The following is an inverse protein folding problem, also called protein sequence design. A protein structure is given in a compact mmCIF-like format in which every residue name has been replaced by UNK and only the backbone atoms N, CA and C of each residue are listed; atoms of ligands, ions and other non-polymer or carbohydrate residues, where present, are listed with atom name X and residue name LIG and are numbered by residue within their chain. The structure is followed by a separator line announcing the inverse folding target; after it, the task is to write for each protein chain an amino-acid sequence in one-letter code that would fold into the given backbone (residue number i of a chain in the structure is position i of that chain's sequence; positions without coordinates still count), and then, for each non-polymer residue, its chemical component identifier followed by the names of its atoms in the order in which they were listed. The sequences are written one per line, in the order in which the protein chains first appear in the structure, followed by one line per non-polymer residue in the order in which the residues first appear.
data_IF_978980098747
#
_entry.id   IF_978980098747
#
_cell.length_a   1.000
_cell.length_b   1.000
_cell.length_c   1.000
_cell.angle_alpha   90.00
_cell.angle_beta   90.00
_cell.angle_gamma   90.00
#
_symmetry.space_group_name_H-M   'P 1'
#
loop_
_entity.id
_entity.type
_entity.pdbx_description
1 polymer ?
#
# COMPACT_ATOMS: atom_id res chain seq x y z
N UNK A 1 -27.44 34.79 -19.62
CA UNK A 1 -27.61 33.72 -20.24
C UNK A 1 -27.88 32.48 -19.95
N UNK A 2 -28.16 31.50 -20.62
CA UNK A 2 -28.71 30.33 -19.84
C UNK A 2 -27.50 29.47 -20.46
N UNK A 3 -27.33 28.58 -19.60
CA UNK A 3 -25.96 27.15 -19.94
C UNK A 3 -26.86 26.25 -20.43
N UNK A 4 -25.81 26.23 -21.71
CA UNK A 4 -26.41 24.78 -22.40
C UNK A 4 -26.86 23.48 -21.59
N UNK A 5 -27.77 22.77 -22.19
CA UNK A 5 -28.17 21.54 -21.38
C UNK A 5 -26.88 20.60 -21.82
N UNK A 6 -26.53 20.16 -22.89
CA UNK A 6 -25.14 19.40 -23.26
C UNK A 6 -24.19 20.18 -22.28
N UNK A 7 -23.86 21.01 -21.89
CA UNK A 7 -23.03 21.75 -21.19
C UNK A 7 -22.67 20.84 -19.56
N UNK A 8 -24.03 21.28 -19.36
CA UNK A 8 -24.40 20.61 -18.41
C UNK A 8 -24.19 18.94 -17.97
N UNK A 9 -24.93 18.16 -19.07
CA UNK A 9 -24.56 16.72 -19.02
C UNK A 9 -23.34 16.45 -19.09
N UNK A 10 -22.60 17.04 -19.90
CA UNK A 10 -21.44 16.11 -19.96
C UNK A 10 -20.47 16.37 -19.06
N UNK A 11 -20.68 17.93 -18.15
CA UNK A 11 -20.12 17.90 -16.55
C UNK A 11 -20.32 16.48 -15.77
N UNK A 12 -21.55 16.50 -15.90
CA UNK A 12 -22.28 15.81 -14.73
C UNK A 12 -21.63 14.13 -14.93
N UNK A 13 -21.77 13.92 -16.27
CA UNK A 13 -21.09 12.56 -16.68
C UNK A 13 -19.33 12.30 -16.55
N UNK A 14 -18.83 13.38 -16.97
CA UNK A 14 -17.46 13.43 -16.55
C UNK A 14 -17.05 13.49 -14.84
N UNK A 15 -17.67 14.45 -14.28
CA UNK A 15 -17.29 13.76 -12.91
C UNK A 15 -18.16 12.65 -12.54
N UNK A 16 -19.78 11.89 -12.51
CA UNK A 16 -19.66 11.04 -12.27
C UNK A 16 -18.60 9.85 -12.58
N UNK A 17 -18.65 9.60 -13.71
CA UNK A 17 -16.85 8.65 -14.19
C UNK A 17 -15.85 9.03 -13.56
N UNK A 18 -15.05 10.20 -13.20
CA UNK A 18 -14.02 10.64 -12.72
C UNK A 18 -14.05 9.98 -11.37
N UNK A 19 -15.24 10.39 -10.59
CA UNK A 19 -15.51 9.68 -9.11
C UNK A 19 -15.65 8.30 -9.13
N UNK A 20 -16.16 7.20 -10.24
CA UNK A 20 -16.01 6.00 -9.98
C UNK A 20 -14.58 5.32 -10.40
N UNK A 21 -13.97 5.89 -11.51
CA UNK A 21 -12.36 5.58 -11.39
C UNK A 21 -11.70 5.84 -10.20
N UNK A 22 -11.93 6.87 -9.46
CA UNK A 22 -11.01 7.49 -8.34
C UNK A 22 -11.85 5.90 -7.14
N UNK A 23 -13.26 5.70 -6.80
CA UNK A 23 -13.19 5.21 -5.93
C UNK A 23 -12.95 3.65 -6.29
N UNK A 24 -13.26 3.02 -7.56
CA UNK A 24 -12.61 1.61 -7.77
C UNK A 24 -11.38 1.56 -7.30
N UNK A 25 -10.47 3.01 -7.11
CA UNK A 25 -8.96 2.11 -6.60
C UNK A 25 -8.87 1.96 -5.29
N UNK A 26 -9.80 3.37 -4.60
CA UNK A 26 -9.65 3.49 -2.93
C UNK A 26 -10.81 2.87 -2.19
N UNK A 27 -12.00 2.69 -2.84
CA UNK A 27 -13.25 1.35 -2.13
C UNK A 27 -14.12 1.09 -2.93
N UNK A 28 -13.52 -0.16 -3.47
CA UNK A 28 -13.89 -1.16 -4.52
C UNK A 28 -15.35 -1.85 -3.96
N UNK A 29 -16.53 -1.98 -4.59
CA UNK A 29 -17.49 -2.46 -3.90
C UNK A 29 -18.09 -2.98 -5.07
N UNK A 30 -19.00 -4.11 -4.72
CA UNK A 30 -19.86 -4.80 -5.21
C UNK A 30 -20.89 -4.12 -6.13
N UNK A 31 -22.24 -5.03 -7.10
CA UNK A 31 -23.16 -3.78 -7.67
C UNK A 31 -24.15 -3.07 -6.71
N UNK A 32 -24.02 -4.11 -5.49
CA UNK A 32 -24.96 -3.69 -3.98
C UNK A 32 -24.91 -2.52 -3.67
N UNK A 33 -22.75 -2.31 -3.66
CA UNK A 33 -22.43 -1.20 -2.72
C UNK A 33 -21.67 -1.71 -1.62
N UNK A 34 -21.74 -2.68 -1.61
CA UNK A 34 -21.26 -3.36 -0.04
C UNK A 34 -19.39 -2.86 -1.17
N UNK A 35 -18.65 -2.65 0.28
CA UNK A 35 -16.91 -2.64 0.26
C UNK A 35 -16.41 -4.09 -0.32
N UNK A 36 -16.01 -4.20 -0.98
CA UNK A 36 -14.85 -5.71 -1.39
C UNK A 36 -13.22 -5.53 -0.92
N UNK A 37 -12.94 -6.01 -0.19
CA UNK A 37 -11.68 -5.94 0.15
C UNK A 37 -10.80 -6.86 -1.04
N UNK A 38 -10.12 -5.71 -1.84
CA UNK A 38 -9.46 -6.47 -2.62
C UNK A 38 -7.91 -7.42 -2.15
N UNK A 39 -8.03 -8.64 -2.37
CA UNK A 39 -6.81 -9.68 -2.33
C UNK A 39 -5.15 -8.70 -1.93
N UNK A 40 -4.41 -9.27 -1.35
CA UNK A 40 -3.11 -8.81 -1.24
C UNK A 40 -2.33 -9.38 -1.99
N UNK A 41 -0.87 -9.16 -2.47
CA UNK A 41 -0.45 -9.19 -3.44
C UNK A 41 0.29 -10.72 -3.30
N UNK A 42 0.82 -11.02 -1.51
CA UNK A 42 1.58 -11.39 -1.33
C UNK A 42 0.44 -12.43 0.26
N UNK A 43 -0.22 -13.36 -0.56
CA UNK A 43 -0.82 -14.05 0.85
C UNK A 43 -0.52 -14.99 1.50
N UNK A 44 0.65 -15.49 0.62
CA UNK A 44 1.65 -17.16 1.32
C UNK A 44 2.05 -16.61 2.35
N UNK A 45 2.32 -17.34 3.76
CA UNK A 45 2.29 -17.18 4.92
C UNK A 45 4.01 -18.03 4.02
N UNK A 46 5.34 -17.08 3.83
CA UNK A 46 6.30 -17.73 4.01
C UNK A 46 7.33 -18.62 5.18
N UNK A 47 7.86 -19.47 4.64
CA UNK A 47 8.04 -19.95 6.06
C UNK A 47 9.76 -19.51 6.38
N UNK A 48 9.41 -19.91 7.85
CA UNK A 48 10.36 -19.28 8.59
C UNK A 48 11.78 -19.08 7.57
N UNK A 49 12.64 -17.92 7.16
CA UNK A 49 14.00 -17.91 6.83
C UNK A 49 14.84 -18.03 7.67
N UNK A 50 16.11 -18.55 6.95
CA UNK A 50 17.44 -19.56 8.18
C UNK A 50 17.54 -18.37 8.69
N UNK A 51 17.74 -16.68 8.22
CA UNK A 51 18.36 -15.57 8.87
C UNK A 51 17.28 -15.04 9.38
N UNK A 52 16.21 -15.45 9.72
CA UNK A 52 14.97 -14.89 10.69
C UNK A 52 14.92 -14.03 11.84
N UNK A 53 16.25 -15.04 12.52
CA UNK A 53 16.99 -14.18 13.64
C UNK A 53 18.55 -13.21 13.77
N UNK A 54 18.42 -13.34 12.22
CA UNK A 54 19.84 -12.50 12.12
C UNK A 54 19.35 -11.06 12.64
N UNK A 55 20.55 -10.14 12.68
CA UNK A 55 19.95 -8.49 12.90
C UNK A 55 20.39 -7.81 11.57
N UNK A 56 19.44 -7.09 11.12
CA UNK A 56 19.27 -7.00 10.07
C UNK A 56 18.79 -7.50 8.65
N UNK A 57 18.45 -8.56 8.99
CA UNK A 57 18.31 -9.34 7.79
C UNK A 57 16.86 -9.19 7.05
N UNK A 58 15.77 -8.29 7.79
CA UNK A 58 14.76 -8.38 7.69
C UNK A 58 13.99 -6.98 8.26
N UNK A 59 13.59 -6.06 6.88
CA UNK A 59 12.41 -4.86 7.48
C UNK A 59 10.80 -4.98 8.02
N UNK A 60 10.32 -4.15 8.41
CA UNK A 60 8.57 -4.28 8.74
C UNK A 60 8.52 -2.91 8.48
N UNK A 61 8.04 -2.48 7.46
CA UNK A 61 8.20 -1.06 6.31
C UNK A 61 6.32 -0.87 6.98
N UNK A 62 6.30 -0.06 7.63
CA UNK A 62 4.73 0.63 8.48
C UNK A 62 4.44 1.89 7.99
N UNK A 63 2.81 2.29 7.67
CA UNK A 63 2.70 3.79 7.75
C UNK A 63 1.98 4.01 9.04
N UNK A 64 2.06 5.27 9.45
CA UNK A 64 1.93 5.37 10.77
C UNK A 64 0.08 5.57 10.81
N UNK A 65 -0.57 6.02 10.02
CA UNK A 65 -1.84 6.05 9.41
C UNK A 65 -2.40 5.30 9.15
N UNK A 66 -1.47 3.99 9.08
CA UNK A 66 -2.77 2.67 8.63
C UNK A 66 -2.92 2.03 9.92
N UNK A 67 -4.27 1.49 9.93
CA UNK A 67 -4.29 0.83 11.35
C UNK A 67 -4.10 -0.57 11.37
N UNK A 68 -4.10 -0.96 10.10
CA UNK A 68 -3.27 -2.36 9.88
C UNK A 68 -2.24 -2.57 10.14
N UNK A 69 -1.12 -1.56 9.76
CA UNK A 69 0.40 -1.46 9.95
C UNK A 69 0.86 -1.29 11.59
N UNK A 70 -0.55 -0.82 11.61
CA UNK A 70 -0.11 -0.08 13.70
C UNK A 70 -0.01 -1.63 14.19
N UNK A 71 -1.21 -2.72 13.89
CA UNK A 71 -0.66 -3.94 14.56
C UNK A 71 0.34 -4.51 14.79
N UNK A 72 0.88 -5.12 13.15
CA UNK A 72 2.23 -5.42 13.06
C UNK A 72 3.44 -4.34 13.96
N UNK A 73 3.27 -3.50 13.85
CA UNK A 73 4.44 -2.11 14.89
C UNK A 73 4.46 -2.34 16.32
N UNK A 74 2.90 -2.77 16.72
CA UNK A 74 2.50 -3.20 18.31
C UNK A 74 2.95 -4.71 18.44
N UNK A 75 3.23 -5.65 17.62
CA UNK A 75 3.81 -6.55 18.00
C UNK A 75 5.15 -6.62 18.00
N UNK A 76 5.69 -5.95 17.09
CA UNK A 76 7.38 -5.72 16.91
C UNK A 76 7.57 -5.23 18.44
N UNK A 77 7.29 -4.03 18.82
CA UNK A 77 7.16 -3.41 20.13
C UNK A 77 7.16 -4.37 21.40
N UNK A 78 5.69 -4.96 21.34
CA UNK A 78 5.87 -6.00 22.43
C UNK A 78 6.30 -6.87 22.53
N UNK A 79 6.98 -7.53 22.21
CA UNK A 79 8.03 -8.88 21.26
C UNK A 79 9.28 -8.56 21.17
N UNK A 80 9.58 -7.48 21.75
CA UNK A 80 11.23 -6.66 21.51
C UNK A 80 11.84 -7.42 20.15
N UNK A 81 11.24 -7.11 19.23
CA UNK A 81 11.76 -7.67 17.63
C UNK A 81 12.81 -6.51 17.46
N UNK A 82 13.09 -5.23 17.86
CA UNK A 82 14.06 -4.58 17.55
C UNK A 82 15.70 -4.78 16.81
N UNK A 83 15.82 -6.24 17.77
CA UNK A 83 17.56 -6.76 17.96
C UNK A 83 17.55 -7.36 15.81
N UNK A 84 16.16 -7.63 15.96
CA UNK A 84 15.90 -8.69 14.36
C UNK A 84 15.55 -8.19 13.41
N UNK A 85 14.55 -7.57 13.33
CA UNK A 85 13.92 -6.60 12.37
C UNK A 85 13.57 -5.00 12.61
N UNK A 86 14.69 -4.49 11.18
CA UNK A 86 14.33 -3.40 11.57
C UNK A 86 12.98 -2.71 10.86
N UNK A 87 12.91 -1.34 11.24
CA UNK A 87 11.90 -0.72 11.13
C UNK A 87 11.81 0.44 10.59
N UNK A 88 11.21 0.30 9.31
CA UNK A 88 10.89 1.33 8.30
C UNK A 88 9.81 1.73 8.24
N UNK A 89 9.43 3.88 8.34
CA UNK A 89 8.43 3.70 7.94
C UNK A 89 8.17 4.57 6.60
N UNK A 90 7.11 4.49 6.08
CA UNK A 90 6.63 5.55 4.80
C UNK A 90 5.12 6.54 5.09
N UNK A 91 5.50 7.49 4.20
CA UNK A 91 4.46 8.63 4.37
C UNK A 91 3.34 8.18 3.06
N UNK A 92 1.96 8.53 3.66
CA UNK A 92 1.48 9.04 2.67
C UNK A 92 1.48 9.86 1.43
N UNK A 93 1.55 9.70 0.41
CA UNK A 93 2.10 11.05 -0.89
C UNK A 93 0.27 11.45 -1.06
N UNK A 94 0.14 12.97 -0.48
CA UNK A 94 -1.13 13.23 -0.95
C UNK A 94 -1.77 13.44 -2.48
N UNK A 95 -0.45 13.74 -2.89
CA UNK A 95 -0.69 14.09 -4.48
C UNK A 95 -1.01 12.76 -5.53
N UNK A 96 -0.25 11.63 -5.36
CA UNK A 96 -0.41 10.73 -5.95
C UNK A 96 -0.68 9.43 -5.11
N UNK A 97 -1.60 9.69 -4.10
CA UNK A 97 -2.24 8.47 -3.20
C UNK A 97 -1.72 7.41 -2.93
N UNK A 98 -0.39 7.27 -2.67
CA UNK A 98 0.59 6.07 -2.71
C UNK A 98 1.68 6.05 -1.86
N UNK A 99 1.73 5.15 -1.07
CA UNK A 99 2.99 5.14 0.03
C UNK A 99 4.36 5.88 -0.58
N UNK A 100 5.17 6.62 -0.01
CA UNK A 100 6.20 6.87 -0.75
C UNK A 100 7.20 6.32 0.83
N UNK A 101 8.58 6.68 0.25
CA UNK A 101 9.82 6.24 0.99
C UNK A 101 10.47 8.30 1.20
N UNK A 102 10.58 8.38 2.52
CA UNK A 102 11.32 9.87 2.93
C UNK A 102 12.74 9.83 2.14
N UNK A 103 13.77 8.71 2.23
CA UNK A 103 14.71 8.18 1.46
C UNK A 103 14.75 7.01 0.71
N UNK A 104 15.61 7.15 -0.77
CA UNK A 104 15.04 5.48 -1.11
C UNK A 104 15.26 3.93 -0.50
N UNK A 105 14.76 3.21 -0.60
CA UNK A 105 14.66 1.83 -0.14
C UNK A 105 15.07 0.80 -1.10
N UNK A 106 15.95 0.17 -1.03
CA UNK A 106 16.50 -0.51 -2.41
C UNK A 106 16.09 0.17 -3.54
N UNK A 107 16.29 1.40 -3.66
CA UNK A 107 16.84 1.71 -5.00
C UNK A 107 15.09 2.47 -5.74
N UNK A 108 14.01 2.14 -4.53
CA UNK A 108 12.60 2.23 -4.97
C UNK A 108 12.35 3.54 -4.04
N UNK A 109 11.41 4.33 -4.58
CA UNK A 109 10.84 5.78 -3.70
C UNK A 109 9.69 5.62 -3.47
N UNK A 110 8.80 4.70 -4.05
CA UNK A 110 7.92 4.36 -3.33
C UNK A 110 7.65 2.64 -3.38
N UNK A 111 6.57 2.23 -2.67
CA UNK A 111 6.25 1.37 -2.25
C UNK A 111 5.60 0.48 -3.28
N UNK A 112 5.27 1.07 -4.04
CA UNK A 112 4.39 0.38 -5.51
C UNK A 112 5.82 -0.12 -6.35
N UNK A 113 6.78 0.61 -6.26
CA UNK A 113 7.97 0.18 -6.99
C UNK A 113 8.50 -0.85 -6.20
N UNK A 114 8.65 -1.08 -5.20
CA UNK A 114 8.99 -2.49 -4.58
C UNK A 114 8.40 -3.18 -4.83
N UNK A 115 7.16 -3.11 -4.36
CA UNK A 115 6.27 -4.42 -4.62
C UNK A 115 6.36 -4.88 -6.46
N UNK A 116 6.51 -4.13 -7.41
CA UNK A 116 6.95 -4.60 -8.30
C UNK A 116 8.04 -5.59 -8.40
N UNK A 117 9.27 -4.74 -7.97
CA UNK A 117 10.21 -4.96 -8.09
C UNK A 117 9.95 -6.65 -7.15
N UNK A 118 9.28 -6.93 -6.36
CA UNK A 118 9.38 -8.06 -5.64
C UNK A 118 8.01 -9.25 -6.74
N UNK A 119 8.15 -8.81 -7.98
CA UNK A 119 6.74 -9.49 -8.68
C UNK A 119 5.92 -9.33 -8.55
N UNK A 120 4.94 -8.58 -7.63
CA UNK A 120 3.85 -8.18 -7.96
C UNK A 120 3.31 -7.81 -9.01
N UNK A 121 2.06 -7.54 -9.59
CA UNK A 121 1.51 -7.03 -10.99
C UNK A 121 1.06 -5.23 -10.55
N UNK A 122 1.85 -4.56 -11.78
CA UNK A 122 1.74 -3.56 -11.68
C UNK A 122 0.49 -2.73 -11.39
N UNK A 123 -0.66 -3.09 -11.15
CA UNK A 123 -1.75 -2.84 -10.88
C UNK A 123 -2.48 -3.11 -9.67
N UNK A 124 -1.82 -3.95 -9.06
CA UNK A 124 -2.31 -4.24 -7.40
C UNK A 124 -1.13 -3.37 -6.92
N UNK A 125 -2.79 -2.93 -5.99
CA UNK A 125 -2.50 -1.69 -4.58
C UNK A 125 -1.33 -2.38 -3.42
N UNK A 126 0.02 -1.74 -3.71
CA UNK A 126 0.70 -1.57 -2.39
C UNK A 126 0.24 -1.14 -1.22
N UNK A 127 0.33 -1.78 -0.60
CA UNK A 127 -0.05 -1.95 0.85
C UNK A 127 0.97 -1.96 2.01
N UNK A 128 0.55 -1.25 3.03
CA UNK A 128 1.46 -1.72 4.43
C UNK A 128 0.59 -2.11 5.48
N UNK A 129 0.98 -3.42 6.75
CA UNK A 129 2.71 -3.37 6.79
C UNK A 129 2.97 -4.08 6.07
N UNK A 130 4.57 -4.18 5.07
CA UNK A 130 5.07 -4.61 4.71
C UNK A 130 6.28 -5.68 5.58
N UNK A 131 6.85 -6.58 5.61
CA UNK A 131 7.67 -7.55 6.04
C UNK A 131 8.87 -8.01 4.50
N UNK A 132 10.02 -7.56 4.25
CA UNK A 132 10.83 -7.78 3.28
C UNK A 132 12.52 -8.49 3.83
N UNK A 133 12.08 -8.99 3.35
CA UNK A 133 14.31 -9.23 3.08
C UNK A 133 14.75 -8.76 2.42
N UNK A 134 16.19 -8.00 3.54
CA UNK A 134 16.77 -7.28 2.98
C UNK A 134 17.54 -6.92 1.94
N UNK A 135 18.03 -8.37 1.73
CA UNK A 135 19.00 -8.83 0.45
C UNK A 135 18.21 -9.52 -0.63
N UNK A 136 16.60 -9.94 -0.57
CA UNK A 136 16.43 -9.86 -1.82
C UNK A 136 14.91 -9.47 -2.03
N UNK A 137 15.27 -8.10 -1.34
CA UNK A 137 13.73 -7.36 -1.73
C UNK A 137 11.99 -7.87 -1.93
#
# INVERSE_FOLDING_TARGET
MAIPPAVVRAARTGWHWQWQQLMGGLGPADAEGNYVRPAAAFRQRPPVPANATEPGGHVLIVGRSCPWAHRAWLVWLLRQLQGSIELLTVEPDPEAGRWRFSEPFLGCSTLQELYQRAGADPGQRATVPVLVERANG
#
